data_IF_420659532466
#
_entry.id   IF_420659532466
#
_cell.length_a   1.000
_cell.length_b   1.000
_cell.length_c   1.000
_cell.angle_alpha   90.00
_cell.angle_beta   90.00
_cell.angle_gamma   90.00
#
_symmetry.space_group_name_H-M   'P 1'
#
loop_
_entity.id
_entity.type
_entity.pdbx_description
1 polymer ?
#
# COMPACT_ATOMS: atom_id res chain seq x y z
N UNK A 1 -19.16 -50.67 -6.85
CA UNK A 1 -20.08 -51.80 -5.99
C UNK A 1 -19.58 -52.19 -5.03
N UNK A 2 -19.47 -51.57 -3.42
CA UNK A 2 -20.48 -50.44 -2.66
C UNK A 2 -19.96 -50.03 -1.56
N UNK A 3 -20.29 -48.23 -1.93
CA UNK A 3 -20.10 -47.84 -0.57
C UNK A 3 -21.83 -47.33 -0.39
N UNK A 4 -22.30 -47.78 0.37
CA UNK A 4 -22.00 -46.56 2.02
C UNK A 4 -22.76 -47.33 3.03
N UNK A 5 -22.47 -45.91 4.24
CA UNK A 5 -22.86 -45.84 5.41
C UNK A 5 -22.22 -45.74 6.62
N UNK A 6 -21.78 -44.84 7.38
CA UNK A 6 -22.12 -44.28 8.39
C UNK A 6 -23.44 -44.60 9.15
N UNK A 7 -23.58 -44.44 10.29
CA UNK A 7 -23.60 -43.92 11.85
C UNK A 7 -23.45 -44.04 13.09
N UNK A 8 -23.41 -43.02 13.73
CA UNK A 8 -23.28 -42.93 15.22
C UNK A 8 -22.86 -43.35 16.46
N UNK A 9 -21.96 -43.16 17.41
CA UNK A 9 -22.72 -42.00 18.32
C UNK A 9 -22.16 -40.99 19.07
N UNK A 10 -22.39 -39.78 18.90
CA UNK A 10 -22.02 -38.65 20.16
C UNK A 10 -21.85 -38.87 21.81
N UNK A 11 -20.73 -38.62 22.17
CA UNK A 11 -20.82 -38.71 23.87
C UNK A 11 -20.00 -37.32 23.57
N UNK A 12 -20.46 -36.46 23.82
CA UNK A 12 -20.57 -35.13 24.57
C UNK A 12 -20.11 -35.68 25.83
N UNK A 13 -19.45 -35.33 26.83
CA UNK A 13 -19.92 -35.03 28.25
C UNK A 13 -18.24 -33.91 28.59
N UNK A 14 -19.02 -32.47 28.59
CA UNK A 14 -18.57 -31.33 29.28
C UNK A 14 -18.25 -31.90 30.31
N UNK A 15 -16.72 -31.12 30.38
CA UNK A 15 -16.36 -30.17 31.48
C UNK A 15 -15.47 -29.18 30.80
N UNK A 16 -15.46 -27.91 31.41
CA UNK A 16 -14.73 -26.83 30.86
C UNK A 16 -14.40 -25.86 32.12
N UNK A 17 -13.93 -24.47 32.50
CA UNK A 17 -12.64 -24.45 31.82
C UNK A 17 -11.45 -24.28 32.91
N UNK A 18 -10.27 -23.34 32.22
CA UNK A 18 -9.74 -22.54 33.53
C UNK A 18 -8.15 -23.17 33.94
N UNK A 19 -7.13 -23.07 33.43
CA UNK A 19 -5.84 -23.35 33.53
C UNK A 19 -4.83 -23.06 32.38
N UNK A 20 -5.03 -22.25 31.30
CA UNK A 20 -4.71 -21.42 30.33
C UNK A 20 -4.03 -19.97 30.54
N UNK A 21 -5.13 -19.47 32.40
CA UNK A 21 -4.70 -18.36 32.17
C UNK A 21 -3.43 -17.41 32.92
N UNK A 22 -2.51 -18.43 33.39
CA UNK A 22 -1.29 -18.30 34.26
C UNK A 22 -0.02 -18.39 33.60
N UNK A 23 -0.17 -18.94 32.22
CA UNK A 23 1.37 -19.40 31.83
C UNK A 23 1.47 -17.79 31.05
N UNK A 24 0.72 -17.16 30.43
CA UNK A 24 0.46 -16.26 29.32
C UNK A 24 1.24 -15.26 29.90
N UNK A 25 1.40 -14.99 31.29
CA UNK A 25 2.05 -13.58 31.99
C UNK A 25 3.10 -13.91 32.05
N UNK A 26 3.85 -15.08 32.35
CA UNK A 26 5.32 -15.33 32.84
C UNK A 26 6.03 -15.58 31.23
N UNK A 27 5.52 -16.15 30.40
CA UNK A 27 6.11 -16.02 29.35
C UNK A 27 5.91 -14.33 28.52
N UNK A 28 4.94 -14.27 28.76
CA UNK A 28 4.91 -12.43 28.40
C UNK A 28 6.43 -11.99 29.05
N UNK A 29 6.47 -11.75 29.83
CA UNK A 29 7.26 -11.61 31.04
C UNK A 29 8.92 -11.66 30.46
N UNK A 30 8.74 -12.53 30.32
CA UNK A 30 10.21 -13.74 30.14
C UNK A 30 10.38 -12.84 28.14
N UNK A 31 9.20 -12.34 27.36
CA UNK A 31 9.85 -11.99 26.37
C UNK A 31 10.02 -10.21 26.15
N UNK A 32 9.31 -10.26 27.04
CA UNK A 32 9.51 -8.66 27.86
C UNK A 32 10.97 -8.01 27.90
N UNK A 33 11.30 -9.11 28.97
CA UNK A 33 12.72 -8.77 29.82
C UNK A 33 13.81 -9.30 28.38
N UNK A 34 13.02 -10.13 27.91
CA UNK A 34 14.59 -10.45 26.67
C UNK A 34 14.56 -9.45 25.49
N UNK A 35 13.22 -9.03 25.35
CA UNK A 35 12.89 -7.61 24.26
C UNK A 35 13.57 -6.65 24.60
N UNK A 36 13.54 -6.30 26.10
CA UNK A 36 14.33 -4.89 26.68
C UNK A 36 15.78 -5.31 26.57
N UNK A 37 16.44 -6.36 26.76
CA UNK A 37 17.56 -6.72 26.64
C UNK A 37 18.15 -7.09 25.47
N UNK A 38 17.52 -7.19 24.21
CA UNK A 38 17.78 -6.98 23.00
C UNK A 38 17.94 -5.77 22.65
N UNK A 39 16.46 -4.83 22.77
CA UNK A 39 16.59 -3.67 22.45
C UNK A 39 17.75 -3.00 23.22
N UNK A 40 18.26 -3.04 24.53
CA UNK A 40 19.33 -2.45 25.05
C UNK A 40 21.24 -2.46 24.27
N UNK A 41 21.09 -4.05 24.11
CA UNK A 41 22.05 -4.77 23.24
C UNK A 41 22.27 -4.13 21.74
N UNK A 42 20.87 -3.61 21.39
CA UNK A 42 21.20 -2.72 19.82
C UNK A 42 21.16 -1.40 19.72
N UNK A 43 20.47 -0.86 20.74
CA UNK A 43 20.82 0.61 21.59
C UNK A 43 22.38 0.79 21.30
N UNK A 44 22.76 0.03 22.20
CA UNK A 44 24.15 0.13 22.57
C UNK A 44 25.20 0.11 21.02
N UNK A 45 24.94 -0.83 20.63
CA UNK A 45 25.41 -0.97 19.06
C UNK A 45 24.71 -0.04 18.01
N UNK A 46 23.91 0.64 17.75
CA UNK A 46 23.21 1.69 17.24
C UNK A 46 22.51 0.89 16.00
N UNK A 47 22.45 0.13 16.12
CA UNK A 47 21.20 -1.11 15.28
C UNK A 47 19.77 -0.35 14.97
N UNK A 48 19.70 0.42 15.67
CA UNK A 48 18.05 0.93 15.81
C UNK A 48 18.05 1.79 15.27
N UNK A 49 18.74 3.04 15.21
CA UNK A 49 19.27 4.42 14.02
C UNK A 49 19.34 3.79 12.46
N UNK A 50 20.31 2.22 12.48
CA UNK A 50 20.03 1.66 11.47
C UNK A 50 18.89 1.15 10.97
N UNK A 51 18.26 0.21 11.68
CA UNK A 51 16.76 -0.14 11.53
C UNK A 51 15.72 1.18 10.93
N UNK A 52 15.72 2.50 11.83
CA UNK A 52 14.76 3.11 10.89
C UNK A 52 15.44 4.45 10.09
N UNK A 53 16.74 4.26 9.72
CA UNK A 53 17.34 4.40 8.88
C UNK A 53 16.67 3.71 7.14
N UNK A 54 16.51 2.26 7.31
CA UNK A 54 16.15 1.01 6.58
C UNK A 54 14.77 0.91 6.48
N UNK A 55 14.32 1.52 7.73
CA UNK A 55 12.69 1.35 7.43
C UNK A 55 12.28 2.35 6.92
N UNK A 56 12.91 3.70 7.12
CA UNK A 56 12.58 5.34 6.23
C UNK A 56 12.75 5.12 4.90
N UNK A 57 14.19 4.61 4.11
CA UNK A 57 14.37 4.05 3.07
C UNK A 57 13.52 3.23 2.15
N UNK A 58 13.09 2.24 3.10
CA UNK A 58 12.19 1.22 2.51
C UNK A 58 10.45 2.05 2.35
N UNK A 59 9.90 2.75 3.48
CA UNK A 59 8.87 3.17 3.00
C UNK A 59 9.08 4.78 2.18
N UNK A 60 9.93 4.95 1.97
CA UNK A 60 10.59 6.17 0.63
C UNK A 60 10.21 5.47 -0.55
N UNK A 61 11.15 4.48 -0.66
CA UNK A 61 11.29 3.55 -1.91
C UNK A 61 9.86 2.88 -2.27
N UNK A 62 9.25 2.51 -1.08
CA UNK A 62 7.39 2.13 -1.48
C UNK A 62 6.84 3.56 -2.10
N UNK A 63 6.93 4.31 -1.18
CA UNK A 63 5.70 5.15 -1.39
C UNK A 63 6.74 5.89 -3.09
N UNK A 64 7.73 5.60 -3.30
CA UNK A 64 8.15 6.43 -4.65
C UNK A 64 7.75 5.20 -5.97
N UNK A 65 7.80 4.30 -5.21
CA UNK A 65 7.89 2.95 -6.65
C UNK A 65 6.14 2.89 -6.78
N UNK A 66 5.08 3.28 -5.68
CA UNK A 66 3.84 3.19 -5.80
C UNK A 66 3.28 4.41 -6.12
N UNK A 67 4.09 5.37 -6.33
CA UNK A 67 3.41 6.65 -7.00
C UNK A 67 3.69 6.46 -8.29
N UNK A 68 5.21 6.22 -8.73
CA UNK A 68 5.69 5.39 -10.61
C UNK A 68 4.81 4.46 -11.17
N UNK A 69 4.21 3.38 -10.39
CA UNK A 69 3.12 2.43 -11.04
C UNK A 69 1.92 3.29 -11.34
N UNK A 70 1.38 3.82 -10.26
CA UNK A 70 -0.27 4.27 -10.43
C UNK A 70 0.30 5.36 -11.85
N UNK A 71 1.06 6.03 -11.90
CA UNK A 71 1.20 6.93 -13.19
C UNK A 71 0.94 5.82 -14.81
N UNK A 72 2.20 4.86 -14.59
CA UNK A 72 2.17 3.78 -15.28
C UNK A 72 0.99 3.67 -15.59
N UNK A 73 0.12 3.27 -14.58
CA UNK A 73 -1.17 3.06 -15.01
C UNK A 73 -2.12 3.64 -15.97
N UNK A 74 -2.26 5.03 -15.67
CA UNK A 74 -2.91 5.96 -15.49
C UNK A 74 -2.69 6.28 -17.53
N UNK A 75 -1.23 5.86 -17.49
CA UNK A 75 -1.31 6.24 -19.01
C UNK A 75 -2.27 4.90 -19.73
N UNK A 76 -0.96 3.65 -19.23
CA UNK A 76 -1.67 2.24 -20.24
C UNK A 76 -3.36 2.30 -20.13
N UNK A 77 -3.88 2.57 -18.98
CA UNK A 77 -5.76 2.73 -18.89
C UNK A 77 -6.23 3.94 -19.68
N UNK A 78 -5.30 5.18 -20.27
CA UNK A 78 -5.83 5.93 -21.13
C UNK A 78 -5.74 5.50 -22.39
N UNK A 79 -4.21 4.70 -23.08
CA UNK A 79 -4.07 4.26 -23.90
C UNK A 79 -5.37 2.96 -24.34
N UNK A 80 -5.33 2.16 -23.54
CA UNK A 80 -6.64 0.94 -23.97
C UNK A 80 -8.09 1.36 -24.47
N UNK A 81 -8.29 2.48 -23.67
CA UNK A 81 -9.61 3.01 -23.66
C UNK A 81 -9.73 3.59 -24.79
N UNK A 82 -8.99 4.53 -25.21
CA UNK A 82 -9.54 5.39 -26.21
C UNK A 82 -8.76 4.66 -27.36
N UNK A 83 -8.32 3.48 -27.27
CA UNK A 83 -7.60 2.37 -28.71
C UNK A 83 -8.90 1.57 -28.64
N UNK A 84 -9.47 0.99 -27.68
CA UNK A 84 -10.97 0.34 -28.09
C UNK A 84 -11.90 1.20 -28.70
N UNK A 85 -12.22 2.45 -28.30
CA UNK A 85 -13.25 3.45 -28.40
C UNK A 85 -12.96 3.44 -30.02
N UNK A 86 -11.24 3.88 -30.51
CA UNK A 86 -11.16 3.76 -32.22
C UNK A 86 -11.78 2.63 -32.43
N UNK A 87 -11.02 1.50 -32.46
CA UNK A 87 -11.26 0.42 -32.12
C UNK A 87 -12.65 -0.05 -33.14
N UNK A 88 -13.73 0.18 -32.25
CA UNK A 88 -14.92 0.44 -32.23
C UNK A 88 -15.51 1.42 -33.08
N UNK A 89 -15.07 2.49 -33.32
CA UNK A 89 -15.40 3.41 -34.22
C UNK A 89 -15.28 3.01 -35.68
N UNK A 90 -13.79 2.43 -36.19
CA UNK A 90 -13.59 2.20 -36.92
C UNK A 90 -14.25 1.28 -37.49
N UNK A 91 -14.85 0.21 -36.63
CA UNK A 91 -16.01 -0.78 -36.75
C UNK A 91 -17.07 -0.66 -37.32
N UNK A 92 -17.43 0.43 -36.34
CA UNK A 92 -18.97 0.74 -37.01
C UNK A 92 -18.95 1.84 -38.28
N UNK A 93 -18.19 2.69 -38.81
CA UNK A 93 -17.85 3.36 -40.05
C UNK A 93 -17.20 2.65 -40.69
N UNK A 94 -16.79 1.27 -40.83
CA UNK A 94 -16.22 0.82 -41.75
C UNK A 94 -14.82 1.77 -42.49
N UNK A 95 -14.33 1.96 -41.47
CA UNK A 95 -12.71 2.91 -41.81
C UNK A 95 -11.29 1.89 -41.63
N UNK A 96 -10.52 1.75 -42.72
CA UNK A 96 -9.34 1.87 -42.79
C UNK A 96 -8.92 2.00 -41.08
N UNK A 97 -7.93 1.79 -40.31
CA UNK A 97 -8.02 1.99 -39.00
C UNK A 97 -6.97 3.38 -38.56
N UNK A 98 -8.21 4.52 -39.08
CA UNK A 98 -7.85 5.60 -39.36
C UNK A 98 -8.48 6.59 -38.12
N UNK A 99 -9.25 5.93 -37.65
CA UNK A 99 -9.89 6.62 -36.31
C UNK A 99 -9.39 6.04 -34.89
N UNK A 100 -8.77 4.35 -35.26
CA UNK A 100 -7.69 4.12 -34.02
C UNK A 100 -6.30 4.95 -34.05
N UNK A 101 -5.71 5.25 -34.96
CA UNK A 101 -4.81 6.16 -35.14
C UNK A 101 -4.62 7.15 -34.36
N UNK A 102 -5.83 7.94 -34.93
CA UNK A 102 -6.55 9.67 -34.39
C UNK A 102 -6.37 9.87 -33.17
N UNK A 103 -7.35 8.23 -32.28
CA UNK A 103 -7.73 8.23 -31.04
C UNK A 103 -6.36 7.53 -29.96
N UNK A 104 -5.79 6.85 -31.19
CA UNK A 104 -3.93 6.82 -30.03
C UNK A 104 -3.60 7.91 -29.92
N UNK A 105 -3.73 8.77 -30.84
CA UNK A 105 -2.31 10.32 -30.59
C UNK A 105 -3.31 10.85 -29.45
N UNK A 106 -4.70 11.08 -29.55
CA UNK A 106 -5.68 11.66 -28.36
C UNK A 106 -5.15 11.03 -27.10
N UNK A 107 -5.60 9.79 -26.99
CA UNK A 107 -4.88 8.92 -25.61
C UNK A 107 -3.66 9.06 -25.25
N UNK A 108 -2.68 8.94 -25.80
CA UNK A 108 -1.50 9.32 -25.78
C UNK A 108 -1.11 10.60 -24.88
N UNK A 109 -1.67 11.74 -25.70
CA UNK A 109 -2.14 13.14 -25.37
C UNK A 109 -2.84 13.32 -24.03
N UNK A 110 -3.88 13.20 -24.10
CA UNK A 110 -4.64 12.67 -22.45
C UNK A 110 -4.04 11.65 -21.23
N UNK A 111 -3.25 10.99 -21.82
CA UNK A 111 -2.70 10.15 -20.83
C UNK A 111 -1.38 11.21 -20.36
N UNK A 112 -0.60 11.60 -21.13
CA UNK A 112 0.54 12.62 -20.62
C UNK A 112 0.26 13.63 -19.90
N UNK A 113 -0.90 14.55 -20.17
CA UNK A 113 -0.83 15.36 -19.32
C UNK A 113 -1.75 15.29 -18.23
N UNK A 114 -2.57 14.25 -18.36
CA UNK A 114 -3.22 13.36 -17.14
C UNK A 114 -1.74 13.53 -15.90
N UNK A 115 -0.77 12.91 -16.31
CA UNK A 115 0.03 11.85 -15.88
C UNK A 115 0.88 13.15 -15.11
N UNK A 116 1.13 14.32 -15.58
CA UNK A 116 1.99 15.63 -16.04
C UNK A 116 0.93 16.33 -14.59
N UNK A 117 -0.24 16.59 -14.42
CA UNK A 117 -1.11 16.82 -13.09
C UNK A 117 -1.34 16.46 -12.46
N UNK A 118 -0.80 14.96 -12.18
CA UNK A 118 -0.88 13.87 -11.34
C UNK A 118 0.38 14.32 -10.07
N UNK A 119 1.53 14.82 -11.16
CA UNK A 119 3.07 14.59 -10.82
C UNK A 119 2.70 16.10 -10.48
N UNK A 120 2.66 17.16 -10.55
CA UNK A 120 2.32 18.64 -10.41
C UNK A 120 2.02 18.60 -8.79
N UNK A 121 0.47 17.82 -8.76
CA UNK A 121 -0.42 17.95 -7.13
C UNK A 121 0.23 17.33 -6.13
N UNK A 122 1.21 16.18 -6.49
CA UNK A 122 1.88 15.71 -5.62
C UNK A 122 3.14 16.52 -5.32
N UNK A 123 3.97 17.34 -5.74
CA UNK A 123 5.04 17.96 -5.42
C UNK A 123 4.11 19.25 -4.98
N UNK A 124 3.40 20.17 -5.29
CA UNK A 124 2.35 21.03 -4.70
C UNK A 124 2.18 20.69 -3.08
N UNK A 125 1.73 19.34 -2.98
CA UNK A 125 1.26 18.83 -1.68
C UNK A 125 2.28 18.43 -0.41
N UNK A 126 3.31 17.90 -1.05
CA UNK A 126 4.55 17.84 -0.05
C UNK A 126 4.96 19.41 0.44
N UNK A 127 4.95 20.26 -0.50
CA UNK A 127 5.21 22.21 0.15
C UNK A 127 4.17 22.26 0.76
N UNK A 128 2.71 22.02 0.28
CA UNK A 128 1.42 22.44 1.38
C UNK A 128 1.85 21.43 2.91
N UNK A 129 2.34 20.25 3.11
CA UNK A 129 2.79 19.50 4.34
C UNK A 129 3.72 20.08 4.95
N UNK A 130 4.54 20.83 4.55
CA UNK A 130 5.95 21.30 5.25
C UNK A 130 5.48 22.34 5.92
N UNK A 131 4.94 23.26 5.31
CA UNK A 131 4.43 24.50 6.03
C UNK A 131 3.40 24.74 6.83
N UNK A 132 2.17 23.48 6.63
CA UNK A 132 1.56 23.09 8.22
C UNK A 132 2.23 22.73 9.16
N UNK A 133 3.43 21.72 9.16
CA UNK A 133 4.58 21.33 10.27
C UNK A 133 5.08 22.75 10.66
N UNK A 134 6.09 23.92 9.89
CA UNK A 134 6.50 25.03 10.08
C UNK A 134 5.25 25.83 11.29
N UNK A 135 4.40 25.95 11.01
CA UNK A 135 3.27 26.85 11.59
C UNK A 135 2.70 25.98 12.27
N UNK A 136 2.35 25.10 12.51
CA UNK A 136 2.00 24.42 13.86
C UNK A 136 3.00 24.12 14.42
N UNK A 137 4.52 23.95 14.29
CA UNK A 137 5.71 24.09 15.45
C UNK A 137 5.89 26.14 16.16
N UNK A 138 5.35 26.59 15.41
CA UNK A 138 5.95 28.12 15.43
C UNK A 138 4.41 28.43 16.39
N UNK A 139 3.35 28.07 16.27
CA UNK A 139 2.16 28.23 16.85
C UNK A 139 2.60 27.57 18.25
N UNK A 140 2.93 26.35 18.73
CA UNK A 140 3.01 25.42 19.77
C UNK A 140 4.42 26.50 20.96
N UNK A 141 5.59 26.59 20.16
CA UNK A 141 6.77 27.15 20.55
C UNK A 141 6.29 28.87 21.04
N UNK A 142 5.01 29.23 20.75
CA UNK A 142 4.68 30.82 20.99
C UNK A 142 4.26 30.79 22.75
N UNK A 143 3.49 29.62 22.63
CA UNK A 143 2.77 29.29 23.93
C UNK A 143 3.42 29.01 25.12
N UNK A 144 4.55 28.31 25.45
CA UNK A 144 5.57 28.11 25.94
C UNK A 144 6.60 29.31 26.68
#
# INVERSE_FOLDING_TARGET
MSDPQHPHSVETSAETPAETSAQGSSQGASLDELGGRISKARHGAGLDKSAEELGELERGAGADLSAAWRISIEIVVALVVCTAIGWALDYWFGTKPWLMLLFLFLGGAAGINNAVRTALRMDAQAAEVMQRKAQTKASTAKKE
#
